data_IF_024936750585
#
_entry.id   IF_024936750585
#
_cell.length_a   1.000
_cell.length_b   1.000
_cell.length_c   1.000
_cell.angle_alpha   90.00
_cell.angle_beta   90.00
_cell.angle_gamma   90.00
#
_symmetry.space_group_name_H-M   'P 1'
#
loop_
_entity.id
_entity.type
_entity.pdbx_description
1 polymer ?
#
# COMPACT_ATOMS: atom_id res chain seq x y z
N UNK A 1 4.71 12.23 -40.36
CA UNK A 1 5.75 11.88 -39.07
C UNK A 1 4.73 11.87 -37.91
N UNK A 2 4.25 10.48 -37.68
CA UNK A 2 3.21 10.71 -36.64
C UNK A 2 3.90 10.43 -35.51
N UNK A 3 3.20 11.46 -34.74
CA UNK A 3 3.72 12.13 -32.84
C UNK A 3 3.35 10.57 -32.33
N UNK A 4 4.85 10.26 -31.96
CA UNK A 4 4.68 9.08 -30.52
C UNK A 4 4.15 9.47 -29.47
N UNK A 5 2.76 9.09 -29.12
CA UNK A 5 2.41 8.99 -27.93
C UNK A 5 2.77 8.26 -27.05
N UNK A 6 4.16 9.13 -26.12
CA UNK A 6 4.89 8.41 -24.63
C UNK A 6 3.34 8.19 -23.98
N UNK A 7 2.81 7.27 -24.24
CA UNK A 7 1.91 6.91 -22.80
C UNK A 7 2.64 6.35 -21.81
N UNK A 8 2.91 7.58 -21.20
CA UNK A 8 3.55 7.26 -19.35
C UNK A 8 2.34 6.02 -18.70
N UNK A 9 3.42 5.16 -18.68
CA UNK A 9 2.58 4.24 -18.39
C UNK A 9 1.77 4.92 -17.03
N UNK A 10 0.21 4.13 -17.22
CA UNK A 10 -0.70 4.44 -15.85
C UNK A 10 -0.33 4.12 -14.88
N UNK A 11 0.23 3.17 -14.88
CA UNK A 11 0.98 2.22 -13.51
C UNK A 11 1.60 3.05 -12.07
N UNK A 12 2.33 3.97 -13.07
CA UNK A 12 3.04 4.94 -12.18
C UNK A 12 2.11 6.71 -11.29
N UNK A 13 1.04 7.04 -12.50
CA UNK A 13 0.38 8.20 -12.17
C UNK A 13 -0.70 7.77 -11.29
N UNK A 14 -1.66 8.12 -10.30
CA UNK A 14 -2.58 7.50 -9.69
C UNK A 14 -3.66 7.49 -10.67
N UNK A 15 -4.47 6.48 -10.77
CA UNK A 15 -5.42 6.10 -11.30
C UNK A 15 -6.64 4.95 -10.85
N UNK A 16 -6.37 4.90 -9.59
CA UNK A 16 -7.31 4.04 -8.68
C UNK A 16 -7.71 5.22 -7.78
N UNK A 17 -8.82 5.99 -7.37
CA UNK A 17 -9.97 7.04 -6.71
C UNK A 17 -10.21 6.07 -5.92
N UNK A 18 -10.11 6.17 -4.22
CA UNK A 18 -10.49 5.61 -2.89
C UNK A 18 -11.70 4.58 -3.31
N UNK A 19 -12.65 5.13 -3.53
CA UNK A 19 -13.88 4.27 -4.10
C UNK A 19 -13.30 3.11 -4.97
N UNK A 20 -13.06 3.45 -6.40
CA UNK A 20 -12.49 2.44 -6.93
C UNK A 20 -11.82 1.56 -6.22
N UNK A 21 -10.50 1.90 -5.71
CA UNK A 21 -9.75 1.01 -4.74
C UNK A 21 -10.06 0.29 -3.78
N UNK A 22 -11.26 0.64 -3.12
CA UNK A 22 -12.32 -0.25 -1.67
C UNK A 22 -12.68 -1.14 -2.26
N UNK A 23 -13.11 -0.99 -3.66
CA UNK A 23 -14.11 -2.19 -4.27
C UNK A 23 -13.57 -3.34 -4.62
N UNK A 24 -12.35 -2.75 -5.20
CA UNK A 24 -11.21 -3.78 -6.09
C UNK A 24 -10.67 -3.88 -4.77
N UNK A 25 -10.17 -3.69 -3.92
CA UNK A 25 -9.32 -4.58 -2.61
C UNK A 25 -10.55 -5.22 -1.61
N UNK A 26 -11.87 -4.77 -1.71
CA UNK A 26 -12.80 -5.48 -0.59
C UNK A 26 -12.63 -5.08 0.79
N UNK A 27 -12.44 -3.40 0.86
CA UNK A 27 -12.60 -2.93 2.40
C UNK A 27 -13.29 -1.40 2.17
N UNK A 28 -13.65 -1.15 3.06
CA UNK A 28 -14.45 -0.32 3.33
C UNK A 28 -13.51 1.16 2.99
N UNK A 29 -14.11 2.26 1.90
CA UNK A 29 -13.50 3.15 1.48
C UNK A 29 -12.39 4.18 3.13
N UNK A 30 -13.23 4.20 4.11
CA UNK A 30 -12.53 4.70 5.29
C UNK A 30 -11.53 3.75 5.62
N UNK A 31 -12.08 1.94 5.82
CA UNK A 31 -10.64 1.56 6.29
C UNK A 31 -9.17 1.91 5.43
N UNK A 32 -9.58 1.53 4.09
CA UNK A 32 -8.11 2.00 2.73
C UNK A 32 -7.89 3.53 2.62
N UNK A 33 -8.61 4.57 3.29
CA UNK A 33 -7.94 5.92 3.38
C UNK A 33 -7.05 5.43 4.82
N UNK A 34 -7.13 5.10 5.51
CA UNK A 34 -6.57 5.41 7.25
C UNK A 34 -5.16 4.19 6.85
N UNK A 35 -5.75 3.14 5.87
CA UNK A 35 -4.34 2.24 5.31
C UNK A 35 -3.42 3.21 5.22
N UNK A 36 -3.58 4.27 3.87
CA UNK A 36 -2.98 4.62 2.80
C UNK A 36 -2.06 5.87 3.09
N UNK A 37 -3.27 7.11 4.31
CA UNK A 37 -2.99 8.28 4.50
C UNK A 37 -2.72 8.05 6.09
N UNK A 38 -3.12 6.94 6.98
CA UNK A 38 -3.01 6.98 8.23
C UNK A 38 -3.84 7.75 8.77
N UNK A 39 -3.77 7.58 10.08
CA UNK A 39 -5.11 8.73 10.95
C UNK A 39 -4.57 9.07 12.42
N UNK A 40 -4.95 9.87 12.99
CA UNK A 40 -5.31 9.81 14.19
C UNK A 40 -6.75 9.55 14.99
N UNK A 41 -5.98 8.10 16.01
CA UNK A 41 -6.91 7.89 16.91
C UNK A 41 -7.19 8.85 18.03
N UNK A 42 -8.45 9.41 18.36
CA UNK A 42 -9.28 10.03 19.34
C UNK A 42 -9.17 9.45 20.50
N UNK A 43 -9.28 8.37 20.68
CA UNK A 43 -9.94 7.40 21.47
C UNK A 43 -8.91 7.37 22.72
N UNK A 44 -7.16 7.67 22.50
CA UNK A 44 -6.55 7.59 23.72
C UNK A 44 -6.59 9.24 24.30
N UNK A 45 -6.03 9.89 25.32
CA UNK A 45 -5.89 10.67 26.43
C UNK A 45 -4.63 11.50 25.43
N UNK A 46 -3.78 10.75 24.95
CA UNK A 46 -2.56 11.35 23.80
C UNK A 46 -3.07 11.02 22.00
N UNK A 47 -3.11 12.16 21.66
CA UNK A 47 -3.79 12.22 20.08
C UNK A 47 -2.76 11.20 19.36
N UNK A 48 -2.55 10.05 19.42
CA UNK A 48 -1.88 9.17 18.41
C UNK A 48 -2.01 9.17 16.99
N UNK A 49 -1.00 10.14 16.68
CA UNK A 49 -1.42 9.93 14.78
C UNK A 49 -0.32 8.24 14.54
N UNK A 50 -1.42 7.77 13.77
CA UNK A 50 -0.82 6.42 13.12
C UNK A 50 -0.51 6.83 11.55
N UNK A 51 0.87 6.48 11.59
CA UNK A 51 1.03 6.47 10.09
C UNK A 51 0.36 5.70 8.80
N UNK A 52 0.58 6.07 7.50
CA UNK A 52 0.16 5.63 6.94
C UNK A 52 0.90 4.08 6.45
N UNK A 53 0.42 2.94 6.26
CA UNK A 53 1.41 1.68 5.46
C UNK A 53 2.11 1.66 4.40
N UNK A 54 1.75 2.37 3.32
CA UNK A 54 2.24 2.77 1.82
C UNK A 54 3.49 3.66 2.65
N UNK A 55 4.51 3.48 1.91
CA UNK A 55 5.72 3.86 1.77
C UNK A 55 6.07 4.83 0.99
N UNK A 56 5.57 4.77 -0.02
CA UNK A 56 5.65 5.71 -1.36
C UNK A 56 5.01 7.08 -1.09
N UNK A 57 6.11 8.41 -2.40
CA UNK A 57 5.84 9.60 -2.39
C UNK A 57 4.68 9.75 -2.76
N UNK A 58 3.53 10.11 -2.57
CA UNK A 58 1.66 9.81 -2.89
C UNK A 58 1.19 10.80 -2.92
N UNK A 59 0.27 11.10 -3.92
CA UNK A 59 -0.63 12.68 -4.09
C UNK A 59 -1.89 11.61 -3.01
N UNK A 60 -2.93 12.16 -2.00
CA UNK A 60 -3.57 11.94 -1.23
C UNK A 60 -4.89 11.70 -2.27
N UNK A 61 -5.66 10.78 -1.67
CA UNK A 61 -6.61 10.49 -2.70
C UNK A 61 -7.02 9.65 -3.74
N UNK A 62 -5.56 9.19 -4.42
CA UNK A 62 -6.12 8.61 -5.20
C UNK A 62 -4.53 7.37 -5.45
N UNK A 63 -4.54 6.32 -5.89
CA UNK A 63 -3.43 5.21 -6.13
C UNK A 63 -3.21 4.70 -7.60
N UNK A 64 -1.85 4.51 -7.24
CA UNK A 64 -1.24 3.93 -8.42
C UNK A 64 -1.70 2.58 -8.18
N UNK A 65 -1.09 1.77 -9.28
CA UNK A 65 -1.32 0.09 -9.12
C UNK A 65 -0.56 -0.21 -7.76
N UNK A 66 0.85 0.00 -8.18
CA UNK A 66 1.76 -0.40 -7.07
C UNK A 66 1.25 -0.56 -5.96
N UNK A 67 0.71 0.86 -5.37
CA UNK A 67 -0.44 1.17 -3.94
C UNK A 67 -1.59 0.16 -3.67
N UNK A 68 -2.36 0.13 -4.95
CA UNK A 68 -3.37 -0.78 -4.78
C UNK A 68 -2.99 -2.09 -4.40
N UNK A 69 -1.89 -2.50 -5.08
CA UNK A 69 -1.35 -3.95 -4.99
C UNK A 69 -0.87 -4.12 -3.32
N UNK A 70 -0.38 -2.81 -2.57
CA UNK A 70 0.67 -3.06 -1.48
C UNK A 70 -0.88 -3.26 -0.17
N UNK A 71 -1.82 -2.43 -0.99
CA UNK A 71 -2.98 -2.71 -0.20
C UNK A 71 -3.87 -3.80 -0.21
N UNK A 72 -3.93 -4.66 -1.01
CA UNK A 72 -4.24 -6.05 -0.93
C UNK A 72 -3.27 -6.68 -0.31
N UNK A 73 -2.45 -6.70 -0.03
CA UNK A 73 -1.26 -7.66 0.85
C UNK A 73 -1.68 -7.10 2.37
N UNK A 74 -1.80 -5.75 2.51
CA UNK A 74 -2.20 -5.47 3.91
C UNK A 74 -3.30 -6.17 4.03
N UNK A 75 -4.38 -5.93 3.43
CA UNK A 75 -5.83 -6.53 3.58
C UNK A 75 -5.56 -7.86 3.73
N UNK A 76 -4.54 -9.07 3.52
CA UNK A 76 -4.43 -10.27 3.42
C UNK A 76 -3.84 -10.13 5.16
N UNK A 77 -2.93 -10.07 5.23
CA UNK A 77 -1.86 -9.83 6.72
C UNK A 77 -3.37 -9.74 7.71
N UNK A 78 -3.92 -8.51 7.81
CA UNK A 78 -5.00 -8.05 8.23
C UNK A 78 -6.34 -9.03 8.35
N UNK A 79 -6.55 -10.16 7.49
CA UNK A 79 -7.42 -11.15 7.73
C UNK A 79 -6.63 -12.19 8.08
N UNK A 80 -5.51 -12.67 8.15
CA UNK A 80 -4.44 -13.40 8.74
C UNK A 80 -4.54 -13.02 10.07
N UNK A 81 -4.94 -12.04 10.62
CA UNK A 81 -4.96 -11.62 12.22
C UNK A 81 -3.67 -10.77 12.90
N UNK A 82 -3.07 -10.55 11.65
CA UNK A 82 -1.91 -10.00 11.65
C UNK A 82 -1.99 -8.39 12.28
N UNK A 83 -1.78 -8.11 13.76
CA UNK A 83 -1.62 -6.93 14.31
C UNK A 83 -1.47 -5.72 13.01
N UNK A 84 -1.84 -4.43 12.68
CA UNK A 84 -2.12 -3.29 11.43
C UNK A 84 -0.69 -2.38 11.77
N UNK A 85 0.18 -2.70 13.31
CA UNK A 85 0.72 -2.16 14.03
C UNK A 85 2.02 -2.49 13.40
N UNK A 86 1.98 -4.04 13.56
CA UNK A 86 2.83 -4.84 13.19
C UNK A 86 3.34 -5.06 11.50
N UNK A 87 2.04 -4.70 10.55
CA UNK A 87 2.18 -4.85 9.16
C UNK A 87 2.77 -3.18 8.76
N UNK A 88 2.25 -1.98 9.46
CA UNK A 88 3.54 -0.51 9.40
C UNK A 88 4.71 -1.12 9.46
N UNK A 89 5.06 -1.40 10.70
CA UNK A 89 6.77 -1.59 11.39
C UNK A 89 7.22 -2.56 10.32
N UNK A 90 6.51 -3.25 9.47
CA UNK A 90 7.05 -4.53 8.40
C UNK A 90 7.29 -3.56 7.17
N UNK A 91 6.46 -3.13 6.44
CA UNK A 91 6.23 -2.14 5.70
C UNK A 91 7.55 -1.14 5.79
N UNK A 92 8.08 -0.66 6.64
CA UNK A 92 8.49 0.63 7.08
C UNK A 92 10.31 -0.20 6.85
N UNK A 93 10.28 -1.30 7.87
CA UNK A 93 11.84 -2.12 7.50
C UNK A 93 11.83 -2.48 6.20
N UNK A 94 11.04 -3.26 5.68
CA UNK A 94 11.40 -3.60 4.12
C UNK A 94 11.42 -2.54 3.26
N UNK A 95 10.93 -1.43 3.26
CA UNK A 95 11.27 0.03 2.36
C UNK A 95 12.24 0.38 2.69
N UNK A 96 12.68 0.52 3.90
CA UNK A 96 14.28 0.79 3.94
C UNK A 96 15.42 -0.17 3.59
N UNK A 97 14.61 -1.05 2.77
CA UNK A 97 15.89 -2.36 2.46
C UNK A 97 15.43 -2.29 0.89
N UNK A 98 14.65 -2.29 0.33
CA UNK A 98 14.54 -2.71 -0.78
C UNK A 98 13.60 -1.47 -2.00
N UNK A 99 13.12 -0.45 -1.16
CA UNK A 99 12.61 0.63 -1.49
C UNK A 99 11.08 1.23 -1.25
N UNK A 100 10.70 1.76 -1.81
CA UNK A 100 9.02 2.18 -2.01
C UNK A 100 8.32 0.55 -2.82
N UNK A 101 7.43 0.96 -2.09
CA UNK A 101 6.01 -0.43 -2.69
C UNK A 101 6.78 -2.04 -1.91
N UNK A 102 7.35 -1.98 -0.62
CA UNK A 102 7.62 -3.31 -0.38
C UNK A 102 7.02 -4.67 -0.67
N UNK A 103 5.42 -4.78 -0.38
CA UNK A 103 4.89 -5.56 -0.49
C UNK A 103 4.59 -5.83 -2.15
N UNK A 104 4.75 -4.92 -2.67
CA UNK A 104 4.07 -5.19 -4.41
C UNK A 104 5.71 -4.96 -5.06
N UNK A 105 6.97 -5.31 -4.30
CA UNK A 105 8.43 -5.78 -4.98
C UNK A 105 8.76 -7.42 -5.11
N UNK A 106 9.36 -7.40 -6.28
CA UNK A 106 9.39 -8.88 -6.74
C UNK A 106 10.49 -9.21 -5.81
N UNK A 107 11.36 -8.40 -5.19
CA UNK A 107 12.28 -8.80 -3.78
C UNK A 107 11.35 -9.69 -3.12
N UNK A 108 10.28 -9.33 -2.29
CA UNK A 108 9.51 -10.32 -1.55
C UNK A 108 9.27 -11.49 -1.99
N UNK A 109 8.89 -11.53 -3.04
CA UNK A 109 7.93 -12.80 -3.64
C UNK A 109 9.68 -13.64 -3.43
N UNK A 110 10.86 -13.46 -3.85
CA UNK A 110 11.83 -13.88 -3.77
C UNK A 110 12.33 -14.67 -2.59
N UNK A 111 12.28 -13.92 -1.50
CA UNK A 111 12.55 -14.30 -0.33
C UNK A 111 11.71 -15.15 0.54
N UNK A 112 10.63 -15.50 -0.48
CA UNK A 112 9.25 -15.90 0.11
C UNK A 112 9.31 -17.59 -0.22
N UNK A 113 10.47 -18.27 -0.99
CA UNK A 113 10.43 -19.53 -1.00
C UNK A 113 11.83 -20.06 -1.97
N UNK A 114 12.48 -21.04 -1.37
CA UNK A 114 13.45 -21.76 -1.80
C UNK A 114 12.23 -22.74 -2.30
N UNK A 115 11.49 -23.06 -3.33
CA UNK A 115 10.86 -23.57 -3.80
C UNK A 115 11.28 -25.05 -4.37
N UNK A 116 11.40 -26.19 -3.56
CA UNK A 116 12.47 -27.39 -3.67
C UNK A 116 13.86 -27.05 -4.16
N UNK A 117 14.91 -27.49 -3.16
CA UNK A 117 14.48 -28.73 -2.35
C UNK A 117 16.20 -28.48 -1.56
#
# INVERSE_FOLDING_TARGET
MPATLTLAPGLEHGVYSYGEAAAVVGVSRERLRRWADGYTDKRKHDLGVKEAVLQSERRKGVLNFYELIELFFVREYVNLAVPLEQVRQTAKRLAERIGPYPFASAELVVAGRELLR
#
